data_IF_563882345917
#
_entry.id   IF_563882345917
#
_cell.length_a   1.000
_cell.length_b   1.000
_cell.length_c   1.000
_cell.angle_alpha   90.00
_cell.angle_beta   90.00
_cell.angle_gamma   90.00
#
_symmetry.space_group_name_H-M   'P 1'
#
loop_
_entity.id
_entity.type
_entity.pdbx_description
1 polymer ?
#
# COMPACT_ATOMS: atom_id res chain seq x y z
N UNK A 1 0.26 -11.76 -18.44
CA UNK A 1 0.55 -12.48 -16.49
C UNK A 1 -0.59 -12.47 -15.44
N UNK A 2 -0.87 -11.06 -15.25
CA UNK A 2 -1.77 -10.87 -14.31
C UNK A 2 -3.53 -11.94 -14.28
N UNK A 3 -3.61 -11.74 -15.70
CA UNK A 3 -4.87 -12.60 -16.16
C UNK A 3 -4.35 -13.88 -16.29
N UNK A 4 -3.34 -14.10 -16.27
CA UNK A 4 -3.13 -15.95 -15.57
C UNK A 4 -2.79 -16.38 -14.53
N UNK A 5 -2.80 -15.02 -13.89
CA UNK A 5 -2.58 -15.94 -12.20
C UNK A 5 -4.20 -15.84 -11.39
N UNK A 6 -4.84 -14.82 -12.21
CA UNK A 6 -6.16 -14.28 -11.92
C UNK A 6 -7.14 -15.69 -12.26
N UNK A 7 -6.70 -16.30 -13.54
CA UNK A 7 -7.50 -17.56 -13.61
C UNK A 7 -6.59 -18.84 -12.87
N UNK A 8 -5.58 -18.88 -12.63
CA UNK A 8 -5.14 -20.46 -12.15
C UNK A 8 -5.38 -20.26 -11.04
N UNK A 9 -5.74 -19.31 -9.89
CA UNK A 9 -6.05 -18.98 -8.71
C UNK A 9 -7.49 -19.47 -8.74
N UNK A 10 -8.54 -19.34 -9.36
CA UNK A 10 -9.89 -19.29 -9.73
C UNK A 10 -10.42 -21.01 -9.92
N UNK A 11 -9.09 -21.81 -10.64
CA UNK A 11 -9.12 -23.53 -10.95
C UNK A 11 -8.42 -24.01 -9.77
N UNK A 12 -8.28 -23.06 -8.88
CA UNK A 12 -7.82 -23.91 -7.66
C UNK A 12 -8.66 -23.57 -6.68
N UNK A 13 -9.58 -22.87 -7.18
CA UNK A 13 -11.06 -22.90 -6.26
C UNK A 13 -10.53 -21.64 -4.87
N UNK A 14 -9.48 -20.51 -5.67
CA UNK A 14 -9.28 -19.48 -4.51
C UNK A 14 -9.93 -18.29 -4.83
N UNK A 15 -10.72 -17.26 -4.08
CA UNK A 15 -10.67 -15.91 -4.44
C UNK A 15 -9.92 -14.95 -4.87
N UNK A 16 -9.39 -14.58 -5.87
CA UNK A 16 -8.14 -13.51 -5.92
C UNK A 16 -8.69 -12.55 -5.62
N UNK A 17 -7.80 -11.44 -5.11
CA UNK A 17 -7.96 -9.66 -5.01
C UNK A 17 -6.77 -9.47 -5.71
N UNK A 18 -6.82 -8.53 -6.82
CA UNK A 18 -5.63 -7.57 -7.00
C UNK A 18 -5.12 -6.55 -6.38
N UNK A 19 -3.87 -6.15 -6.03
CA UNK A 19 -3.04 -5.10 -5.26
C UNK A 19 -2.56 -4.03 -6.45
N UNK A 20 -2.87 -3.43 -6.42
CA UNK A 20 -1.52 -2.31 -7.17
C UNK A 20 -0.50 -2.07 -6.00
N UNK A 21 0.77 -1.84 -7.31
CA UNK A 21 1.80 -1.48 -6.45
C UNK A 21 1.80 -0.52 -5.37
N UNK A 22 2.62 0.13 -4.54
CA UNK A 22 2.57 1.45 -3.61
C UNK A 22 3.37 2.30 -4.52
N UNK A 23 3.01 3.62 -4.08
CA UNK A 23 3.93 4.63 -5.18
C UNK A 23 5.22 4.43 -4.61
N UNK A 24 5.98 4.72 -5.22
CA UNK A 24 7.43 5.41 -4.66
C UNK A 24 7.38 6.68 -4.02
N UNK A 25 8.57 6.69 -2.98
CA UNK A 25 8.60 8.09 -2.44
C UNK A 25 9.57 8.83 -3.15
N UNK A 26 9.66 9.58 -4.09
CA UNK A 26 9.47 10.50 -5.42
C UNK A 26 8.87 11.40 -5.00
N UNK A 27 9.43 12.46 -4.86
CA UNK A 27 8.85 13.98 -4.79
C UNK A 27 8.97 14.56 -6.23
N UNK A 28 7.53 15.35 -6.69
CA UNK A 28 7.92 16.89 -7.37
C UNK A 28 8.89 17.47 -6.73
N UNK A 29 8.88 18.46 -7.86
CA UNK A 29 10.01 20.02 -7.16
C UNK A 29 9.51 21.08 -6.06
N UNK A 30 8.00 20.64 -6.22
CA UNK A 30 7.38 21.14 -5.08
C UNK A 30 7.40 20.90 -3.90
N UNK A 31 8.46 19.88 -3.44
CA UNK A 31 8.13 18.98 -2.47
C UNK A 31 7.10 18.45 -1.39
N UNK A 32 5.87 18.80 -1.88
CA UNK A 32 4.87 18.10 -1.15
C UNK A 32 3.79 17.15 -2.03
N UNK A 33 4.07 17.17 -3.30
CA UNK A 33 3.25 16.47 -4.12
C UNK A 33 3.77 15.15 -4.60
N UNK A 34 3.86 13.95 -4.60
CA UNK A 34 4.08 12.62 -4.71
C UNK A 34 4.50 12.18 -6.28
N UNK A 35 5.18 12.38 -6.91
CA UNK A 35 6.08 12.01 -8.34
C UNK A 35 5.75 10.47 -9.12
N UNK A 36 5.03 9.95 -9.04
CA UNK A 36 4.60 9.03 -9.42
C UNK A 36 5.05 8.40 -10.62
N UNK A 37 5.81 7.31 -11.23
CA UNK A 37 6.34 6.78 -12.17
C UNK A 37 5.76 5.39 -12.65
N UNK A 38 5.33 4.77 -11.47
CA UNK A 38 4.36 3.35 -11.72
C UNK A 38 3.47 3.76 -12.35
N UNK A 39 2.54 4.49 -12.90
CA UNK A 39 1.21 4.88 -13.67
C UNK A 39 0.67 3.38 -14.72
N UNK A 40 1.56 3.36 -15.58
CA UNK A 40 1.47 2.06 -16.25
C UNK A 40 1.35 0.44 -16.02
N UNK A 41 1.83 0.50 -14.64
CA UNK A 41 1.80 -0.74 -14.23
C UNK A 41 0.59 -0.72 -13.17
N UNK A 42 0.19 0.18 -13.02
CA UNK A 42 -1.17 0.57 -11.55
C UNK A 42 -2.24 0.54 -12.72
N UNK A 43 -2.19 1.05 -13.49
CA UNK A 43 -3.54 1.10 -15.04
C UNK A 43 -3.46 -0.44 -15.28
N UNK A 44 -2.18 -1.06 -15.95
CA UNK A 44 -2.68 -2.72 -16.68
C UNK A 44 -3.14 -3.32 -15.19
N UNK A 45 -3.04 -3.11 -13.98
CA UNK A 45 -3.65 -3.55 -13.01
C UNK A 45 -4.88 -4.00 -12.80
N UNK A 46 -5.22 -2.21 -12.55
CA UNK A 46 -6.37 -1.56 -12.66
C UNK A 46 -7.54 -2.15 -14.03
N UNK A 47 -6.93 -2.16 -15.13
CA UNK A 47 -7.47 -3.30 -16.14
C UNK A 47 -7.41 -4.18 -16.41
N UNK A 48 -6.94 -5.55 -15.74
CA UNK A 48 -6.82 -6.60 -15.42
C UNK A 48 -8.00 -7.33 -14.43
N UNK A 49 -8.22 -6.54 -13.17
CA UNK A 49 -9.10 -6.54 -12.45
C UNK A 49 -10.60 -6.15 -12.59
N UNK A 50 -10.41 -4.79 -13.42
CA UNK A 50 -11.77 -4.61 -14.25
C UNK A 50 -12.11 -6.41 -15.47
N UNK A 51 -11.67 -6.38 -16.25
CA UNK A 51 -11.47 -7.18 -17.25
C UNK A 51 -12.13 -9.10 -16.63
N UNK A 52 -11.50 -9.34 -15.48
CA UNK A 52 -11.43 -10.57 -14.86
C UNK A 52 -12.61 -10.17 -13.57
N UNK A 53 -13.64 -9.02 -13.86
CA UNK A 53 -14.49 -8.97 -12.44
C UNK A 53 -13.42 -9.03 -11.34
N UNK A 54 -12.66 -8.78 -10.93
CA UNK A 54 -11.74 -9.02 -9.10
C UNK A 54 -11.96 -8.22 -8.60
N UNK A 55 -12.04 -8.40 -7.36
CA UNK A 55 -11.95 -7.61 -6.16
C UNK A 55 -10.21 -6.73 -6.51
N UNK A 56 -10.52 -4.74 -6.04
CA UNK A 56 -9.10 -4.28 -6.18
C UNK A 56 -8.50 -3.51 -5.36
N UNK A 57 -7.42 -3.72 -4.56
CA UNK A 57 -7.42 -3.01 -3.53
C UNK A 57 -6.02 -1.81 -4.47
N UNK A 58 -6.90 -0.79 -4.31
CA UNK A 58 -5.83 0.26 -4.58
C UNK A 58 -4.69 1.27 -3.91
N UNK A 59 -3.91 0.69 -3.65
CA UNK A 59 -2.88 0.77 -2.55
C UNK A 59 -2.13 1.88 -3.30
N UNK A 60 -1.96 2.04 -4.96
CA UNK A 60 -1.17 2.78 -5.45
C UNK A 60 -1.56 4.46 -4.53
N UNK A 61 -2.78 4.74 -5.15
CA UNK A 61 -3.70 6.12 -4.40
C UNK A 61 -3.35 6.11 -3.66
N UNK A 62 -3.80 5.08 -2.61
CA UNK A 62 -3.71 5.57 -0.75
C UNK A 62 -1.86 5.35 -0.31
N UNK A 63 -1.11 5.17 -1.38
CA UNK A 63 0.02 5.03 -0.61
C UNK A 63 0.35 6.65 -0.82
N UNK A 64 0.05 6.97 -1.68
CA UNK A 64 0.16 8.62 -2.37
C UNK A 64 -0.37 9.77 -1.04
N UNK A 65 -1.49 9.30 -0.71
CA UNK A 65 -2.07 10.30 0.00
C UNK A 65 -1.56 10.49 1.10
N UNK A 66 -0.82 8.69 1.98
CA UNK A 66 -0.24 8.89 3.56
C UNK A 66 0.81 9.35 2.84
N UNK A 67 1.56 9.25 2.11
CA UNK A 67 2.76 9.75 1.72
C UNK A 67 2.85 11.45 1.79
N UNK A 68 2.00 11.82 1.25
CA UNK A 68 1.56 13.42 0.94
C UNK A 68 1.82 13.96 2.75
N UNK A 69 0.65 13.22 3.19
CA UNK A 69 0.01 13.26 4.39
C UNK A 69 1.34 13.35 5.47
N UNK A 70 2.56 12.54 5.35
CA UNK A 70 3.85 12.46 6.49
C UNK A 70 4.51 13.34 5.77
N UNK A 71 4.35 13.78 5.06
CA UNK A 71 5.85 14.88 4.21
C UNK A 71 6.71 13.82 3.72
N UNK A 72 8.29 14.39 3.39
CA UNK A 72 9.28 13.95 3.38
C UNK A 72 9.70 12.90 4.33
N UNK A 73 10.12 14.11 5.41
CA UNK A 73 10.51 13.23 6.87
C UNK A 73 9.89 12.46 7.82
N UNK A 74 8.86 12.10 7.34
CA UNK A 74 7.85 10.52 7.85
C UNK A 74 8.17 9.66 7.44
N UNK A 75 8.34 10.14 5.76
CA UNK A 75 8.79 9.52 4.65
C UNK A 75 10.06 8.37 4.69
N UNK A 76 10.76 9.12 5.00
CA UNK A 76 12.60 9.02 5.50
C UNK A 76 12.49 8.14 6.94
N UNK A 77 11.43 8.08 7.52
CA UNK A 77 11.22 7.16 9.28
C UNK A 77 11.21 5.82 8.57
N UNK A 78 10.12 5.55 7.66
CA UNK A 78 9.80 4.92 7.12
C UNK A 78 10.35 4.11 5.88
N UNK A 79 11.28 4.31 5.25
CA UNK A 79 12.89 4.07 4.42
C UNK A 79 13.57 3.74 5.00
N UNK A 80 13.69 2.07 4.51
CA UNK A 80 15.30 1.27 4.94
C UNK A 80 16.53 2.13 4.02
N UNK A 81 17.60 2.66 4.68
CA UNK A 81 18.93 2.33 4.21
C UNK A 81 18.92 1.25 2.86
N UNK A 82 19.89 2.09 1.76
CA UNK A 82 20.35 0.80 0.92
C UNK A 82 21.72 0.80 1.49
N UNK A 83 22.24 -0.85 1.26
CA UNK A 83 23.32 -0.97 1.52
C UNK A 83 24.50 -1.07 0.54
N UNK A 84 24.16 -0.61 -0.74
CA UNK A 84 24.79 -0.32 -2.01
C UNK A 84 25.81 0.99 -1.46
N UNK A 85 24.51 2.34 -1.70
CA UNK A 85 25.36 3.25 -1.25
C UNK A 85 25.42 4.34 -0.15
N UNK A 86 24.67 4.03 0.68
CA UNK A 86 24.22 4.26 1.77
C UNK A 86 23.04 5.41 1.75
N UNK A 87 22.21 6.01 0.13
CA UNK A 87 20.68 6.50 0.48
C UNK A 87 19.89 5.54 0.77
N UNK A 88 18.66 6.69 0.78
CA UNK A 88 17.16 6.66 1.15
C UNK A 88 16.90 5.27 0.51
N UNK A 89 16.36 3.96 0.46
CA UNK A 89 15.64 3.10 -0.27
C UNK A 89 14.10 3.35 -0.28
N UNK A 90 13.70 3.87 -1.88
CA UNK A 90 12.43 4.66 -1.94
C UNK A 90 11.18 3.66 -2.68
N UNK A 91 11.63 2.33 -2.23
CA UNK A 91 11.18 1.63 -2.98
C UNK A 91 10.55 0.55 -2.32
N UNK A 92 11.26 -0.05 -0.78
CA UNK A 92 10.93 -1.01 -0.13
C UNK A 92 10.72 -0.57 1.11
N UNK A 93 10.28 -0.78 2.12
CA UNK A 93 9.25 -0.43 3.17
C UNK A 93 10.10 -1.10 4.80
N UNK A 94 10.37 -0.38 5.66
CA UNK A 94 11.54 -1.38 6.54
C UNK A 94 9.76 -1.51 7.76
N UNK A 95 10.53 -1.68 8.84
CA UNK A 95 9.52 -2.65 9.93
C UNK A 95 8.63 -1.45 10.45
N UNK A 96 8.88 -0.07 10.54
CA UNK A 96 7.83 0.81 11.18
C UNK A 96 6.73 1.37 9.63
N UNK A 97 7.14 0.99 8.09
CA UNK A 97 6.44 1.23 7.10
C UNK A 97 5.91 -0.14 6.96
N UNK A 98 6.01 -1.53 7.55
CA UNK A 98 5.30 -2.80 7.44
C UNK A 98 4.24 -2.19 8.30
N UNK A 99 4.66 -2.01 9.70
CA UNK A 99 3.71 -1.58 10.58
C UNK A 99 2.53 -1.02 10.54
N UNK A 100 3.01 0.27 9.66
CA UNK A 100 1.62 1.35 9.10
C UNK A 100 0.83 1.11 7.94
N UNK A 101 1.65 0.27 6.88
CA UNK A 101 0.81 -0.27 5.64
C UNK A 101 0.08 -1.84 6.00
N UNK A 102 0.50 -2.16 7.16
CA UNK A 102 0.05 -3.83 6.97
C UNK A 102 -1.44 -3.89 7.40
N UNK A 103 -2.02 -2.69 8.23
CA UNK A 103 -3.39 -2.04 8.79
C UNK A 103 -4.14 -1.85 7.81
N UNK A 104 -3.24 -1.27 7.15
CA UNK A 104 -4.27 -0.45 5.82
C UNK A 104 -4.22 -1.08 4.64
N UNK A 105 -3.44 -2.12 4.37
CA UNK A 105 -4.04 -3.30 3.28
C UNK A 105 -5.03 -4.16 3.88
N UNK A 106 -4.96 -4.62 5.24
CA UNK A 106 -6.56 -5.60 5.66
C UNK A 106 -7.21 -4.42 5.83
N UNK A 107 -7.53 -2.89 6.14
CA UNK A 107 -8.81 -2.39 5.84
C UNK A 107 -9.11 -2.45 4.66
N UNK A 108 -8.20 -2.10 3.45
CA UNK A 108 -8.94 -2.19 2.05
C UNK A 108 -9.08 -3.03 1.60
N UNK A 109 -8.50 -4.37 2.23
CA UNK A 109 -9.42 -5.67 1.50
C UNK A 109 -10.25 -5.93 2.27
N UNK A 110 -10.85 -5.78 3.52
CA UNK A 110 -12.13 -5.97 3.99
C UNK A 110 -13.10 -5.42 3.36
N UNK A 111 -12.84 -3.84 2.49
CA UNK A 111 -13.52 -3.14 2.03
C UNK A 111 -14.20 -3.49 0.83
N UNK A 112 -13.24 -4.43 -0.24
CA UNK A 112 -13.46 -4.51 -1.28
C UNK A 112 -13.71 -5.97 -1.31
N UNK A 113 -13.56 -6.61 -0.40
CA UNK A 113 -14.25 -7.99 -0.33
C UNK A 113 -14.50 -8.47 1.55
N UNK A 114 -15.80 -8.14 1.80
CA UNK A 114 -16.23 -7.95 3.19
C UNK A 114 -16.10 -9.43 3.51
N UNK A 115 -15.76 -10.55 2.91
CA UNK A 115 -16.28 -11.89 3.83
C UNK A 115 -14.28 -12.17 4.23
N UNK A 116 -13.51 -11.39 3.94
CA UNK A 116 -12.27 -11.27 4.40
C UNK A 116 -11.94 -10.76 5.85
N UNK A 117 -13.24 -10.09 6.45
CA UNK A 117 -13.26 -9.69 7.58
C UNK A 117 -13.49 -10.72 8.72
N UNK A 118 -13.93 -12.12 8.49
CA UNK A 118 -13.65 -13.28 9.25
C UNK A 118 -12.41 -13.90 9.60
N UNK A 119 -11.08 -13.79 8.77
CA UNK A 119 -10.33 -13.97 8.96
C UNK A 119 -8.93 -12.80 9.31
N UNK A 120 -9.74 -11.56 9.20
CA UNK A 120 -8.65 -10.62 10.04
C UNK A 120 -9.11 -10.38 11.78
N UNK A 121 -8.08 -10.22 12.30
CA UNK A 121 -7.96 -10.31 12.98
C UNK A 121 -8.33 -8.66 13.66
N UNK A 122 -9.44 -8.75 14.57
CA UNK A 122 -9.73 -6.97 14.88
C UNK A 122 -9.31 -6.78 15.66
N UNK A 123 -8.63 -5.12 15.22
CA UNK A 123 -7.79 -4.20 15.98
C UNK A 123 -8.10 -4.27 17.67
N UNK A 124 -7.60 -4.12 18.13
CA UNK A 124 -8.14 -4.26 19.55
C UNK A 124 -7.86 -2.50 19.89
N UNK A 125 -8.98 -2.10 20.01
CA UNK A 125 -8.73 -0.53 20.61
C UNK A 125 -7.90 -0.04 21.33
N UNK A 126 -7.05 0.66 20.87
CA UNK A 126 -5.87 1.00 21.75
C UNK A 126 -6.43 2.37 22.15
N UNK A 127 -7.11 2.36 22.79
CA UNK A 127 -7.33 3.91 23.94
C UNK A 127 -5.98 4.66 23.64
N UNK A 128 -6.67 5.85 22.54
CA UNK A 128 -5.37 6.82 22.36
C UNK A 128 -4.34 6.95 23.37
N UNK A 129 -2.97 6.71 22.42
CA UNK A 129 -2.20 7.24 23.36
C UNK A 129 -1.80 8.48 23.03
N UNK A 130 -2.14 9.64 23.25
CA UNK A 130 -2.35 11.36 22.96
C UNK A 130 -0.72 11.42 24.15
N UNK A 131 -0.20 11.70 23.18
CA UNK A 131 1.03 11.81 23.65
C UNK A 131 1.25 13.55 24.06
N UNK A 132 0.94 14.11 25.64
CA UNK A 132 1.31 15.03 26.03
C UNK A 132 2.16 15.73 25.05
N UNK A 133 1.92 16.35 24.53
CA UNK A 133 2.71 17.76 24.23
C UNK A 133 3.05 18.57 25.48
N UNK A 134 4.18 18.34 26.00
CA UNK A 134 4.85 18.70 27.25
C UNK A 134 5.52 20.75 26.50
N UNK A 135 4.72 21.46 27.08
CA UNK A 135 5.29 23.16 26.81
C UNK A 135 6.24 23.14 28.08
#
# INVERSE_FOLDING_TARGET
>A
NLSRYVDEAREVGATPVLVTSLSRRLWAPDGVHIASILTDYVEATRSVAKEKSVPLVDLHARSIEIYESLGQAGCEEISPQRTDNGGLDRTHLNEAGSLLFGPIVAQELQKVLPSAGEFLRKEKTTESRCCPVQK
#
